data_IF_088170520931
#
_entry.id   IF_088170520931
#
_cell.length_a   1.000
_cell.length_b   1.000
_cell.length_c   1.000
_cell.angle_alpha   90.00
_cell.angle_beta   90.00
_cell.angle_gamma   90.00
#
_symmetry.space_group_name_H-M   'P 1'
#
loop_
_entity.id
_entity.type
_entity.pdbx_description
1 polymer ?
#
# COMPACT_ATOMS: atom_id res chain seq x y z
N UNK A 1 -22.83 35.85 -15.40
CA UNK A 1 -22.19 34.36 -15.92
C UNK A 1 -20.65 34.09 -15.11
N UNK A 2 -20.10 35.03 -15.43
CA UNK A 2 -18.77 34.54 -14.59
C UNK A 2 -18.63 33.73 -12.99
N UNK A 3 -19.29 33.90 -12.55
CA UNK A 3 -19.14 33.28 -11.26
C UNK A 3 -19.65 31.64 -11.35
N UNK A 4 -20.31 31.69 -12.15
CA UNK A 4 -20.98 30.32 -12.21
C UNK A 4 -19.62 29.39 -13.10
N UNK A 5 -18.90 29.92 -13.60
CA UNK A 5 -17.35 29.16 -14.27
C UNK A 5 -16.48 29.39 -12.91
N UNK A 6 -16.28 29.98 -11.77
CA UNK A 6 -15.39 30.20 -10.92
C UNK A 6 -16.27 28.61 -9.84
N UNK A 7 -17.09 28.63 -9.77
CA UNK A 7 -17.78 27.47 -8.95
C UNK A 7 -17.81 26.09 -9.51
N UNK A 8 -17.67 25.79 -10.72
CA UNK A 8 -17.66 24.89 -11.13
C UNK A 8 -15.94 24.73 -11.58
N UNK A 9 -15.57 25.42 -11.96
CA UNK A 9 -13.37 25.09 -11.29
C UNK A 9 -12.97 24.45 -10.01
N UNK A 10 -13.85 25.38 -9.23
CA UNK A 10 -13.28 24.86 -7.94
C UNK A 10 -14.17 23.41 -7.49
N UNK A 11 -15.10 23.39 -8.01
CA UNK A 11 -15.72 21.89 -8.08
C UNK A 11 -14.90 20.63 -8.53
N UNK A 12 -14.41 21.03 -9.76
CA UNK A 12 -13.61 20.45 -10.77
C UNK A 12 -11.97 19.74 -10.16
N UNK A 13 -11.88 21.02 -9.79
CA UNK A 13 -10.75 21.13 -8.73
C UNK A 13 -10.63 20.24 -7.38
N UNK A 14 -11.51 20.49 -6.54
CA UNK A 14 -11.44 19.47 -5.42
C UNK A 14 -11.83 17.80 -5.63
N UNK A 15 -12.63 17.54 -6.83
CA UNK A 15 -12.84 16.24 -7.04
C UNK A 15 -11.55 15.41 -7.59
N UNK A 16 -10.80 16.31 -8.37
CA UNK A 16 -9.42 15.85 -9.02
C UNK A 16 -8.58 16.01 -7.81
N UNK A 17 -8.26 16.91 -6.76
CA UNK A 17 -7.86 16.47 -5.34
C UNK A 17 -8.33 15.15 -4.88
N UNK A 18 -9.78 15.17 -4.65
CA UNK A 18 -9.93 13.41 -4.24
C UNK A 18 -9.75 12.52 -4.93
N UNK A 19 -9.76 12.88 -6.21
CA UNK A 19 -9.50 11.35 -7.46
C UNK A 19 -8.23 10.81 -6.85
N UNK A 20 -6.78 11.87 -6.51
CA UNK A 20 -5.58 11.39 -6.13
C UNK A 20 -5.25 10.96 -5.13
N UNK A 21 -6.88 11.11 -3.92
CA UNK A 21 -6.36 10.49 -3.06
C UNK A 21 -6.56 9.22 -2.43
N UNK A 22 -7.22 8.44 -3.63
CA UNK A 22 -7.70 7.09 -3.53
C UNK A 22 -6.99 5.81 -2.90
N UNK A 23 -7.51 5.60 -1.54
CA UNK A 23 -7.03 4.89 -0.53
C UNK A 23 -6.05 4.81 0.25
N UNK A 24 -5.26 5.97 0.19
CA UNK A 24 -3.98 6.03 1.20
C UNK A 24 -3.28 7.36 1.89
N UNK A 25 -4.49 8.54 1.68
CA UNK A 25 -3.99 9.83 2.19
C UNK A 25 -4.83 10.11 3.75
N UNK A 26 -5.55 9.54 4.15
CA UNK A 26 -6.09 10.09 5.30
C UNK A 26 -5.35 9.17 6.90
N UNK A 27 -4.81 8.25 6.20
CA UNK A 27 -3.83 6.92 7.35
C UNK A 27 -2.55 7.02 7.10
N UNK A 28 -1.72 7.87 7.11
CA UNK A 28 -0.23 7.77 7.37
C UNK A 28 0.27 7.01 8.39
N UNK A 29 0.78 6.11 8.41
CA UNK A 29 1.11 5.08 10.04
C UNK A 29 1.60 3.84 9.02
N UNK A 30 2.13 3.16 10.25
CA UNK A 30 3.08 2.01 10.22
C UNK A 30 2.04 0.41 10.20
N UNK A 31 2.36 -0.36 9.64
CA UNK A 31 1.77 -1.41 9.03
C UNK A 31 2.22 -2.82 10.06
N UNK A 32 1.93 -3.37 10.45
CA UNK A 32 2.41 -4.20 11.31
C UNK A 32 1.28 -5.92 11.04
N UNK A 33 2.28 -7.08 10.54
CA UNK A 33 0.92 -8.18 10.47
C UNK A 33 1.55 -9.00 12.02
N UNK A 34 0.28 -9.36 12.48
CA UNK A 34 0.51 -10.67 13.33
C UNK A 34 0.46 -11.63 13.04
N UNK A 35 1.43 -12.72 13.95
CA UNK A 35 1.30 -14.28 13.87
C UNK A 35 -0.32 -14.82 13.45
N UNK A 36 -0.07 -15.77 12.34
CA UNK A 36 -1.42 -16.16 12.27
C UNK A 36 -2.57 -15.70 11.75
N UNK A 37 -2.41 -14.51 11.48
CA UNK A 37 -3.20 -13.18 10.91
C UNK A 37 -3.54 -13.03 9.67
N UNK A 38 -4.57 -12.80 8.64
CA UNK A 38 -4.11 -12.15 7.30
C UNK A 38 -4.06 -11.27 6.92
N UNK A 39 -4.86 -10.36 7.67
CA UNK A 39 -4.92 -8.86 7.95
C UNK A 39 -3.47 -8.13 8.84
N UNK A 40 -3.13 -7.11 8.30
CA UNK A 40 -2.32 -6.17 9.54
C UNK A 40 -2.99 -5.31 10.07
N UNK A 41 -2.28 -4.70 10.80
CA UNK A 41 -2.24 -3.46 11.99
C UNK A 41 -1.70 -2.60 11.36
N UNK A 42 -2.82 -1.81 11.75
CA UNK A 42 -2.37 0.37 11.41
C UNK A 42 -2.20 0.78 12.95
N UNK A 43 -1.16 2.08 12.18
CA UNK A 43 -1.21 2.62 13.39
C UNK A 43 -1.36 4.11 12.42
N UNK A 44 -2.40 4.89 12.38
CA UNK A 44 -2.49 6.01 12.13
C UNK A 44 -1.76 7.38 12.40
N UNK A 45 -0.74 8.27 12.01
CA UNK A 45 0.01 9.24 12.21
C UNK A 45 -0.76 10.21 13.31
N UNK A 46 -2.07 10.45 12.76
CA UNK A 46 -3.34 11.53 13.53
C UNK A 46 -4.00 11.23 14.47
N UNK A 47 -4.08 9.66 14.88
CA UNK A 47 -4.34 9.03 16.24
C UNK A 47 -3.70 8.63 17.30
N UNK A 48 -3.95 8.72 18.25
CA UNK A 48 -3.37 8.25 19.59
C UNK A 48 -3.13 7.08 19.78
N UNK A 49 -1.79 6.12 19.61
CA UNK A 49 -1.20 4.93 19.67
C UNK A 49 -2.45 3.90 19.97
N UNK A 50 -3.37 3.41 19.25
CA UNK A 50 -3.77 1.95 18.85
C UNK A 50 -4.12 1.73 17.62
N UNK A 51 -3.28 0.50 17.83
CA UNK A 51 -3.41 -0.41 16.69
C UNK A 51 -4.74 -0.81 16.02
N UNK A 52 -5.27 -0.31 14.55
CA UNK A 52 -6.66 -0.58 13.93
C UNK A 52 -6.21 -2.00 13.63
N UNK A 53 -7.69 -2.55 13.30
CA UNK A 53 -7.31 -4.00 12.39
C UNK A 53 -7.21 -3.16 10.78
N UNK A 54 -6.54 -3.93 10.45
CA UNK A 54 -6.41 -3.48 8.78
C UNK A 54 -7.95 -3.99 7.96
N UNK A 55 -8.28 -3.40 7.04
CA UNK A 55 -9.69 -3.57 6.65
C UNK A 55 -9.89 -4.73 5.59
N UNK A 56 -8.12 -4.79 5.08
CA UNK A 56 -8.04 -5.97 4.17
C UNK A 56 -6.73 -6.91 4.43
N UNK A 57 -6.87 -8.26 3.62
CA UNK A 57 -5.89 -8.96 3.81
C UNK A 57 -4.33 -8.39 2.97
N UNK A 58 -2.94 -8.90 3.58
CA UNK A 58 -2.18 -7.99 2.95
C UNK A 58 -1.84 -8.32 1.35
N UNK A 59 -1.73 -9.61 1.40
CA UNK A 59 -2.20 -10.50 -0.07
C UNK A 59 -3.14 -9.63 -1.05
N UNK A 60 -3.74 -8.99 -0.74
CA UNK A 60 -4.82 -8.75 -1.45
C UNK A 60 -4.33 -7.81 -2.69
N UNK A 61 -4.79 -7.37 -4.18
CA UNK A 61 -3.65 -7.18 -5.04
C UNK A 61 -3.42 -5.83 -4.93
N UNK A 62 -5.20 -4.93 -4.84
CA UNK A 62 -5.07 -3.55 -5.00
C UNK A 62 -5.92 -2.85 -3.50
N UNK A 63 -5.51 -3.27 -2.53
CA UNK A 63 -6.15 -3.20 -1.21
C UNK A 63 -5.86 -1.75 0.19
N UNK A 64 -4.55 -1.59 -0.01
CA UNK A 64 -3.73 -0.97 0.72
C UNK A 64 -2.05 -0.62 0.03
N UNK A 65 -1.77 0.54 0.55
CA UNK A 65 -0.27 1.05 0.10
C UNK A 65 0.91 -0.41 0.03
N UNK A 66 0.97 -0.92 0.78
CA UNK A 66 2.07 -2.38 0.65
C UNK A 66 1.59 -3.25 -0.26
N UNK A 67 0.36 -3.30 -1.12
CA UNK A 67 0.11 -4.25 -2.47
C UNK A 67 0.12 -2.90 -3.61
N UNK A 68 -0.02 -1.81 -3.50
CA UNK A 68 0.32 -0.56 -4.41
C UNK A 68 1.95 -0.72 -4.25
N UNK A 69 2.47 -0.75 -3.64
CA UNK A 69 4.32 -0.47 -3.21
C UNK A 69 4.53 -1.86 -4.38
N UNK A 70 4.21 -2.68 -4.41
CA UNK A 70 4.70 -3.91 -4.84
C UNK A 70 3.90 -4.36 -6.30
N UNK A 71 3.01 -3.49 -7.09
CA UNK A 71 2.07 -3.90 -7.97
C UNK A 71 2.87 -4.24 -9.06
N UNK A 72 3.69 -3.81 -9.32
CA UNK A 72 5.04 -3.54 -10.40
C UNK A 72 5.80 -5.10 -10.57
N UNK A 73 5.76 -5.42 -8.86
CA UNK A 73 6.86 -6.36 -8.94
C UNK A 73 5.95 -7.65 -8.87
N UNK A 74 4.85 -7.52 -8.37
CA UNK A 74 3.81 -9.07 -8.64
C UNK A 74 3.12 -9.16 -9.71
N UNK A 75 3.09 -7.96 -9.71
CA UNK A 75 1.52 -8.00 -12.16
C UNK A 75 2.62 -8.04 -13.01
N UNK A 76 1.90 -8.93 -13.97
CA UNK A 76 3.23 -8.62 -15.28
C UNK A 76 2.78 -7.51 -16.03
N UNK A 77 4.62 -7.60 -15.41
CA UNK A 77 5.04 -5.84 -16.27
C UNK A 77 6.75 -6.29 -16.59
N UNK A 78 5.95 -5.97 -17.56
CA UNK A 78 7.31 -6.11 -18.73
C UNK A 78 8.40 -5.12 -18.53
N UNK A 79 8.46 -4.10 -18.30
CA UNK A 79 9.24 -3.01 -17.82
C UNK A 79 9.91 -3.22 -16.23
N UNK A 80 8.87 -3.78 -15.59
CA UNK A 80 9.46 -3.68 -13.84
C UNK A 80 10.98 -4.46 -13.82
N UNK A 81 11.87 -3.45 -13.31
CA UNK A 81 13.31 -4.31 -12.70
C UNK A 81 12.95 -4.22 -11.32
N UNK A 82 13.77 -5.34 -10.78
CA UNK A 82 13.90 -5.63 -9.00
C UNK A 82 14.62 -6.51 -9.04
N UNK A 83 15.21 -6.53 -7.72
CA UNK A 83 16.28 -7.16 -7.16
C UNK A 83 14.98 -8.01 -6.01
N UNK A 84 15.07 -9.34 -5.35
CA UNK A 84 14.36 -9.46 -4.79
C UNK A 84 15.64 -11.03 -3.43
N UNK A 85 15.62 -10.52 -2.75
CA UNK A 85 16.68 -11.18 -1.74
C UNK A 85 15.39 -12.18 -0.49
N UNK A 86 16.08 -13.48 -0.26
CA UNK A 86 15.03 -14.61 0.70
C UNK A 86 16.60 -15.04 1.36
N UNK A 87 16.69 -15.57 1.71
CA UNK A 87 17.08 -16.50 3.13
C UNK A 87 17.14 -17.52 2.33
N UNK A 88 15.71 -18.33 2.21
CA UNK A 88 15.35 -19.58 1.73
C UNK A 88 14.67 -18.95 0.38
N UNK A 89 15.09 -18.94 -0.75
CA UNK A 89 14.45 -18.44 -2.04
C UNK A 89 13.32 -19.90 -2.57
N UNK A 90 11.99 -18.97 -3.29
CA UNK A 90 11.28 -20.08 -3.56
C UNK A 90 11.41 -20.45 -4.82
N UNK A 91 11.71 -22.19 -4.80
CA UNK A 91 12.01 -22.48 -6.46
C UNK A 91 13.21 -23.11 -6.14
N UNK A 92 14.19 -22.24 -5.50
CA UNK A 92 16.06 -22.93 -5.49
C UNK A 92 16.15 -23.45 -4.42
N UNK A 93 16.06 -25.14 -4.35
CA UNK A 93 16.26 -26.13 -3.24
C UNK A 93 17.67 -26.04 -2.65
N UNK A 94 18.17 -26.03 -1.66
CA UNK A 94 19.55 -26.18 -1.00
C UNK A 94 20.30 -24.93 -0.50
N UNK A 95 19.80 -23.88 -1.17
CA UNK A 95 20.34 -22.84 -0.69
C UNK A 95 19.58 -21.73 0.19
N UNK A 96 20.40 -21.93 1.71
CA UNK A 96 19.53 -21.46 2.65
C UNK A 96 21.09 -20.47 3.26
N UNK A 97 21.09 -19.39 3.17
CA UNK A 97 21.65 -18.14 4.04
C UNK A 97 21.82 -18.12 5.57
N UNK A 98 22.30 -16.54 6.18
CA UNK A 98 22.02 -17.12 7.51
C UNK A 98 21.43 -15.61 7.98
N UNK A 99 21.31 -14.65 6.63
CA UNK A 99 20.64 -13.60 7.08
C UNK A 99 19.09 -14.17 7.19
N UNK A 100 18.14 -13.28 8.04
CA UNK A 100 16.80 -13.06 7.97
C UNK A 100 16.29 -12.26 7.25
N UNK A 101 16.90 -11.02 7.02
CA UNK A 101 16.31 -9.91 6.48
C UNK A 101 15.67 -10.17 4.85
N UNK A 102 14.85 -9.46 4.35
CA UNK A 102 14.06 -9.23 3.14
C UNK A 102 14.20 -8.21 2.68
#
# INVERSE_FOLDING_TARGET
>A
MLAFFNVLTLSFFINLTYSQTTKCQNRAGGVYKAPGQPNGKIIESTAAATWENGEQALSRANGHSFATALQHVVGDDQNAKFLAYNNAPPGVPSIKTKSNSK
#
